data_IF_529162495358
#
_entry.id   IF_529162495358
#
_cell.length_a   1.000
_cell.length_b   1.000
_cell.length_c   1.000
_cell.angle_alpha   90.00
_cell.angle_beta   90.00
_cell.angle_gamma   90.00
#
_symmetry.space_group_name_H-M   'P 1'
#
loop_
_entity.id
_entity.type
_entity.pdbx_description
1 polymer ?
#
# COMPACT_ATOMS: atom_id res chain seq x y z
N UNK A 1 9.49 21.50 -8.02
CA UNK A 1 9.00 20.20 -8.47
C UNK A 1 7.89 19.63 -7.54
N UNK A 2 6.83 19.06 -8.29
CA UNK A 2 5.40 18.33 -7.63
C UNK A 2 5.95 17.16 -7.39
N UNK A 3 5.16 16.28 -6.73
CA UNK A 3 5.45 15.05 -5.79
C UNK A 3 5.50 13.97 -7.23
N UNK A 4 4.57 14.36 -8.38
CA UNK A 4 4.86 13.11 -9.43
C UNK A 4 6.02 13.29 -10.29
N UNK A 5 6.72 14.57 -10.17
CA UNK A 5 7.93 14.80 -11.14
C UNK A 5 9.11 14.36 -9.98
N UNK A 6 9.09 14.26 -8.76
CA UNK A 6 9.62 13.56 -7.90
C UNK A 6 9.80 11.91 -7.90
N UNK A 7 8.43 11.57 -7.42
CA UNK A 7 7.94 10.57 -7.88
C UNK A 7 9.26 9.81 -9.24
N UNK A 8 8.68 10.23 -10.12
CA UNK A 8 9.21 9.67 -11.60
C UNK A 8 10.65 9.97 -11.76
N UNK A 9 11.62 10.83 -10.67
CA UNK A 9 12.94 11.24 -11.15
C UNK A 9 13.37 10.26 -10.02
N UNK A 10 12.91 9.20 -8.58
CA UNK A 10 13.52 8.55 -8.19
C UNK A 10 13.34 7.47 -8.83
N UNK A 11 12.24 6.67 -9.61
CA UNK A 11 11.91 5.55 -10.82
C UNK A 11 13.10 6.13 -11.74
N UNK A 12 13.63 7.23 -12.18
CA UNK A 12 14.32 7.06 -13.36
C UNK A 12 15.85 6.64 -13.10
N UNK A 13 16.33 6.82 -11.53
CA UNK A 13 17.50 6.63 -11.30
C UNK A 13 17.76 5.23 -10.93
N UNK A 14 16.97 3.81 -11.23
CA UNK A 14 16.62 2.91 -11.39
C UNK A 14 16.67 2.20 -12.59
N UNK A 15 17.61 2.99 -13.60
CA UNK A 15 17.94 2.53 -15.25
C UNK A 15 16.75 1.70 -15.59
N UNK A 16 15.98 1.76 -15.42
CA UNK A 16 14.78 1.04 -15.94
C UNK A 16 14.17 -0.58 -15.38
N UNK A 17 15.19 -0.69 -14.35
CA UNK A 17 14.29 -2.29 -13.75
C UNK A 17 13.14 -2.43 -13.60
N UNK A 18 12.47 -3.13 -13.73
CA UNK A 18 10.78 -3.52 -13.43
C UNK A 18 10.92 -3.58 -11.63
N UNK A 19 10.27 -2.32 -11.16
CA UNK A 19 10.09 -1.79 -9.76
C UNK A 19 8.71 -2.78 -8.83
N UNK A 20 8.68 -3.65 -8.48
CA UNK A 20 8.01 -4.19 -7.42
C UNK A 20 7.03 -2.94 -6.73
N UNK A 21 5.82 -3.74 -5.81
CA UNK A 21 4.63 -2.89 -5.47
C UNK A 21 6.00 -1.71 -4.17
N UNK A 22 6.71 -3.02 -3.78
CA UNK A 22 7.57 -2.14 -2.30
C UNK A 22 8.50 -1.05 -3.04
N UNK A 23 9.04 -1.14 -3.97
CA UNK A 23 9.63 0.03 -4.72
C UNK A 23 8.57 1.32 -4.72
N UNK A 24 7.66 0.97 -5.32
CA UNK A 24 7.05 1.87 -6.07
C UNK A 24 5.94 2.72 -4.43
N UNK A 25 5.81 1.90 -3.50
CA UNK A 25 5.76 2.43 -2.22
C UNK A 25 6.73 3.46 -1.72
N UNK A 26 7.93 2.79 -1.53
CA UNK A 26 8.58 3.71 -0.96
C UNK A 26 8.93 4.98 -1.65
N UNK A 27 9.05 5.00 -2.72
CA UNK A 27 9.35 6.00 -3.81
C UNK A 27 7.95 7.13 -3.85
N UNK A 28 6.67 6.61 -3.53
CA UNK A 28 5.46 7.63 -3.10
C UNK A 28 5.78 7.78 -1.74
N UNK A 29 6.26 7.57 -0.88
CA UNK A 29 6.01 8.01 0.11
C UNK A 29 7.43 9.22 0.16
N UNK A 30 8.60 8.61 -0.33
CA UNK A 30 10.08 9.48 -0.52
C UNK A 30 9.59 10.79 -1.24
N UNK A 31 8.57 10.88 -2.41
CA UNK A 31 8.73 11.60 -2.97
C UNK A 31 7.37 12.51 -2.43
N UNK A 32 6.74 12.27 -1.45
CA UNK A 32 5.84 13.21 -0.70
C UNK A 32 6.28 14.12 -0.06
N UNK A 33 6.96 14.25 0.78
CA UNK A 33 7.51 15.68 1.24
C UNK A 33 9.39 15.82 0.41
N UNK A 34 9.49 17.20 0.53
CA UNK A 34 10.54 17.71 -0.79
C UNK A 34 12.13 17.13 0.07
N UNK A 35 11.75 17.33 1.50
CA UNK A 35 13.34 17.38 2.29
C UNK A 35 13.31 15.41 2.11
N UNK A 36 12.89 15.02 2.40
CA UNK A 36 12.91 13.56 2.13
C UNK A 36 13.11 13.28 0.72
N UNK A 37 12.83 13.68 -0.09
CA UNK A 37 13.06 13.46 -1.51
C UNK A 37 14.66 13.74 -1.99
N UNK A 38 15.18 14.90 -1.11
CA UNK A 38 16.19 15.23 -1.39
C UNK A 38 17.62 14.57 -0.76
N UNK A 39 17.27 13.60 -0.66
CA UNK A 39 18.46 12.84 0.66
C UNK A 39 17.88 11.70 -0.13
N UNK A 40 16.84 11.08 -0.28
CA UNK A 40 16.54 9.53 -1.10
C UNK A 40 16.93 10.12 -2.74
N UNK A 41 17.26 11.07 -3.05
CA UNK A 41 18.19 10.84 -4.57
C UNK A 41 19.37 10.66 -4.64
N UNK A 42 19.98 11.08 -3.48
CA UNK A 42 21.12 11.27 -3.10
C UNK A 42 21.53 9.47 -2.69
N UNK A 43 20.63 8.79 -2.47
CA UNK A 43 20.86 7.14 -1.80
C UNK A 43 19.95 6.16 -3.12
N UNK A 44 19.72 6.58 -3.91
CA UNK A 44 19.00 5.60 -5.21
C UNK A 44 19.92 5.69 -5.94
N UNK A 45 20.05 4.30 -6.19
CA UNK A 45 20.62 3.92 -7.61
C UNK A 45 20.38 2.59 -7.98
N UNK A 46 20.90 1.71 -9.17
CA UNK A 46 20.22 0.87 -10.25
C UNK A 46 19.92 -0.07 -9.21
N UNK A 47 20.94 -0.32 -8.12
CA UNK A 47 20.74 -1.75 -7.10
C UNK A 47 20.06 -1.25 -6.44
N UNK A 48 18.90 -0.46 -5.81
CA UNK A 48 17.93 -0.13 -5.20
C UNK A 48 17.81 1.14 -4.17
N UNK A 49 17.70 1.06 -2.84
CA UNK A 49 17.36 1.92 -2.14
C UNK A 49 18.43 2.41 -0.52
N UNK A 50 19.17 3.11 -0.63
CA UNK A 50 19.81 2.72 0.81
C UNK A 50 19.31 3.88 2.53
N UNK A 51 17.90 3.03 2.20
CA UNK A 51 17.51 3.60 3.40
C UNK A 51 18.73 4.04 5.08
N UNK A 52 19.34 2.99 5.28
CA UNK A 52 20.72 3.56 6.26
C UNK A 52 21.37 4.91 6.23
N UNK A 53 21.61 5.12 4.79
CA UNK A 53 22.44 6.41 4.12
C UNK A 53 20.94 7.13 4.24
N UNK A 54 19.82 7.45 4.25
CA UNK A 54 18.84 8.31 4.11
C UNK A 54 18.80 8.79 5.75
N UNK A 55 18.66 7.80 6.76
CA UNK A 55 18.46 7.45 7.83
C UNK A 55 19.46 8.76 8.76
N UNK A 56 20.81 8.01 8.27
CA UNK A 56 21.73 9.26 9.19
C UNK A 56 21.43 10.53 8.30
N UNK A 57 21.61 10.45 7.10
CA UNK A 57 21.18 11.98 6.23
C UNK A 57 20.18 12.88 7.43
N UNK A 58 19.74 12.11 7.81
CA UNK A 58 18.40 12.94 8.11
C UNK A 58 18.13 13.15 9.76
N UNK A 59 18.93 12.54 10.32
CA UNK A 59 19.25 12.45 11.69
C UNK A 59 19.10 13.75 12.64
N UNK A 60 18.19 14.23 13.11
CA UNK A 60 18.12 15.38 14.05
C UNK A 60 17.23 16.29 13.56
N UNK A 61 16.98 16.21 12.06
CA UNK A 61 16.24 17.47 10.69
C UNK A 61 15.55 17.00 10.27
N UNK A 62 14.59 15.84 10.87
CA UNK A 62 12.96 15.98 10.45
C UNK A 62 12.23 15.98 11.44
N UNK A 63 11.22 16.21 11.34
CA UNK A 63 9.65 16.40 11.94
C UNK A 63 9.31 15.32 12.26
N UNK A 64 8.43 15.12 12.96
CA UNK A 64 7.89 13.46 13.68
C UNK A 64 7.71 12.75 12.99
N UNK A 65 5.89 13.56 11.78
CA UNK A 65 5.53 12.79 11.02
C UNK A 65 6.37 12.62 9.95
N UNK A 66 7.54 13.06 9.38
CA UNK A 66 8.44 12.99 8.58
C UNK A 66 9.60 11.91 8.88
N UNK A 67 9.53 11.65 9.81
CA UNK A 67 10.67 10.47 10.54
C UNK A 67 9.50 9.44 10.77
N UNK A 68 8.22 9.56 10.84
CA UNK A 68 7.29 8.65 10.86
C UNK A 68 7.14 7.70 9.36
N UNK A 69 7.00 8.93 8.54
CA UNK A 69 6.69 8.09 7.29
C UNK A 69 8.11 7.82 6.72
N UNK A 70 9.26 8.08 7.15
CA UNK A 70 11.06 7.76 6.07
C UNK A 70 10.99 5.99 7.04
N UNK A 71 10.30 5.98 8.30
CA UNK A 71 9.99 4.40 9.09
C UNK A 71 9.12 3.79 8.21
N UNK A 72 7.95 4.24 7.78
CA UNK A 72 7.65 3.48 7.02
C UNK A 72 7.67 3.18 5.65
N UNK A 73 8.09 4.21 5.20
CA UNK A 73 8.99 3.49 3.38
C UNK A 73 10.66 2.40 4.03
N UNK A 74 10.83 2.88 4.65
CA UNK A 74 11.96 1.38 5.16
C UNK A 74 11.28 0.44 5.54
N UNK A 75 10.39 0.05 6.22
CA UNK A 75 9.13 -0.42 6.58
C UNK A 75 8.86 -1.39 5.98
N UNK A 76 7.72 -0.76 4.74
CA UNK A 76 7.23 -1.28 3.44
C UNK A 76 7.93 -1.84 2.30
N UNK A 77 9.54 -1.20 3.01
CA UNK A 77 10.92 -1.70 1.20
C UNK A 77 11.01 -3.16 1.95
N UNK A 78 11.45 -3.36 3.18
CA UNK A 78 12.66 -3.92 4.07
C UNK A 78 11.95 -5.14 4.55
N UNK A 79 10.22 -4.67 4.73
CA UNK A 79 9.78 -6.01 5.16
C UNK A 79 9.75 -6.58 6.79
N UNK A 80 11.91 -6.24 7.36
CA UNK A 80 11.60 -6.86 8.35
C UNK A 80 12.58 -5.67 9.10
N UNK A 81 12.70 -4.48 8.62
CA UNK A 81 12.89 -3.41 9.18
C UNK A 81 12.38 -3.23 10.25
N UNK A 82 12.79 -2.49 11.90
CA UNK A 82 11.96 -2.46 12.92
C UNK A 82 11.32 -1.02 12.63
N UNK A 83 9.49 -0.95 12.33
CA UNK A 83 9.34 0.32 12.64
C UNK A 83 8.66 0.42 13.86
N UNK A 84 8.74 1.87 14.53
CA UNK A 84 7.91 2.17 15.53
C UNK A 84 6.57 2.67 15.35
N UNK A 85 6.23 3.01 14.75
CA UNK A 85 5.06 3.15 14.29
C UNK A 85 3.90 2.67 15.06
N UNK A 86 3.36 2.76 15.91
CA UNK A 86 2.11 2.24 16.61
C UNK A 86 0.78 3.02 15.82
N UNK A 87 -0.17 2.00 16.05
CA UNK A 87 -1.48 2.41 15.80
C UNK A 87 -1.37 4.09 16.49
N UNK A 88 -1.23 4.39 17.78
CA UNK A 88 -1.32 5.78 18.44
C UNK A 88 -0.58 6.59 17.21
N UNK A 89 0.75 6.47 16.94
CA UNK A 89 1.73 7.04 16.68
C UNK A 89 1.56 7.55 14.82
N UNK A 90 0.76 6.48 14.47
CA UNK A 90 0.04 6.38 12.97
C UNK A 90 -1.03 7.47 13.19
N UNK A 91 -2.09 7.84 13.93
CA UNK A 91 -3.34 8.45 14.07
C UNK A 91 -2.65 9.48 14.39
N UNK A 92 -1.76 10.26 14.88
CA UNK A 92 -0.84 11.64 15.20
C UNK A 92 -0.40 12.25 13.38
N UNK A 93 -0.64 11.13 12.25
CA UNK A 93 -0.52 11.60 11.29
C UNK A 93 -1.37 12.44 10.76
N UNK A 94 -1.71 13.67 10.58
CA UNK A 94 -3.21 14.75 10.40
C UNK A 94 -3.09 14.41 8.69
N UNK A 95 -4.20 15.13 8.30
CA UNK A 95 -3.95 15.55 6.89
C UNK A 95 -2.79 16.10 6.55
N UNK A 96 -2.40 16.23 5.31
CA UNK A 96 -2.33 15.01 3.88
C UNK A 96 -1.66 13.64 4.11
N UNK A 97 -0.69 13.48 5.56
CA UNK A 97 0.54 12.47 5.64
C UNK A 97 -0.10 10.95 6.31
N UNK A 98 -1.72 11.38 6.69
CA UNK A 98 -2.12 9.67 6.86
C UNK A 98 -2.13 9.12 5.76
N UNK A 99 -3.21 9.86 4.86
CA UNK A 99 -3.51 9.66 3.20
C UNK A 99 -2.19 9.37 2.60
N UNK A 100 -0.92 9.69 2.52
CA UNK A 100 0.56 9.24 2.42
C UNK A 100 0.86 7.75 2.37
N UNK A 101 0.21 7.79 4.06
CA UNK A 101 0.63 6.53 4.80
C UNK A 101 -0.19 5.47 4.46
N UNK A 102 -1.53 5.78 4.22
CA UNK A 102 -2.73 4.38 3.80
C UNK A 102 -2.27 4.25 2.21
N UNK A 103 -2.58 4.87 1.31
CA UNK A 103 -1.95 5.11 0.41
C UNK A 103 -0.77 4.02 -0.36
N UNK A 104 0.52 4.24 0.74
CA UNK A 104 2.02 3.49 0.61
C UNK A 104 1.37 2.20 1.02
N UNK A 105 0.26 2.30 2.03
CA UNK A 105 -0.03 0.27 2.44
C UNK A 105 -0.72 -0.37 1.44
N UNK A 106 -1.52 0.53 0.67
CA UNK A 106 -2.39 -0.22 -0.23
C UNK A 106 -1.65 -0.29 -1.68
N UNK A 107 0.01 0.74 -2.00
CA UNK A 107 0.29 0.48 -3.28
C UNK A 107 1.42 -0.87 -2.86
N UNK A 108 1.84 -1.21 -1.58
CA UNK A 108 2.87 -2.08 -1.29
C UNK A 108 1.92 -3.84 -0.95
N UNK A 109 0.69 -3.59 -0.95
CA UNK A 109 0.30 -4.83 -1.15
C UNK A 109 -0.38 -4.87 -2.52
N UNK A 110 0.04 -3.94 -3.17
CA UNK A 110 -0.57 -4.07 -4.77
C UNK A 110 -2.19 -3.97 -5.17
N UNK A 111 -2.45 -3.47 -4.09
CA UNK A 111 -4.06 -3.14 -4.20
C UNK A 111 -4.14 -2.18 -4.86
N UNK A 112 -3.23 -1.23 -4.67
CA UNK A 112 -3.46 0.41 -5.54
C UNK A 112 -2.00 0.41 -6.53
N UNK A 113 -2.10 1.01 -7.92
CA UNK A 113 -1.11 1.47 -9.04
C UNK A 113 -1.10 2.41 -8.83
N UNK A 114 0.42 3.04 -8.49
CA UNK A 114 0.97 4.56 -8.58
C UNK A 114 0.68 4.52 -10.75
N UNK A 115 0.12 5.60 -11.28
CA UNK A 115 0.23 5.79 -12.25
C UNK A 115 0.43 7.75 -13.03
N UNK A 116 1.53 7.72 -13.44
CA UNK A 116 1.69 9.21 -13.77
C UNK A 116 0.50 9.51 -15.14
N UNK A 117 0.20 11.00 -14.70
CA UNK A 117 -0.56 11.35 -15.91
C UNK A 117 -0.68 12.65 -16.05
N UNK A 118 -0.66 13.60 -17.35
CA UNK A 118 -0.64 14.51 -17.16
C UNK A 118 -1.98 15.68 -17.30
N UNK A 119 -1.57 16.49 -16.22
CA UNK A 119 -3.27 17.30 -14.73
C UNK A 119 -3.69 18.23 -16.61
N UNK A 120 -4.56 19.36 -16.29
CA UNK A 120 -5.58 19.99 -17.09
C UNK A 120 -4.32 21.44 -17.92
N UNK A 121 -3.32 21.06 -16.78
CA UNK A 121 -2.19 22.27 -17.37
C UNK A 121 -0.71 21.45 -17.96
N UNK A 122 -0.98 20.06 -18.55
CA UNK A 122 0.10 19.69 -18.63
C UNK A 122 1.12 19.44 -18.04
N UNK A 123 0.95 19.28 -16.72
CA UNK A 123 1.84 19.28 -15.63
C UNK A 123 1.53 17.31 -15.23
N UNK A 124 2.76 16.91 -14.99
CA UNK A 124 2.32 15.60 -14.30
C UNK A 124 1.80 15.27 -13.29
N UNK A 125 0.81 14.50 -12.70
CA UNK A 125 0.25 14.12 -11.69
C UNK A 125 0.18 12.70 -11.35
N UNK A 126 0.45 12.14 -10.28
CA UNK A 126 -0.45 11.09 -9.78
C UNK A 126 -1.45 10.50 -9.80
N UNK A 127 -1.30 9.76 -9.94
CA UNK A 127 -2.81 9.28 -10.11
C UNK A 127 -2.62 7.55 -9.55
N UNK A 128 -3.66 7.40 -8.31
CA UNK A 128 -3.96 6.35 -7.80
C UNK A 128 -5.16 5.25 -8.30
N UNK A 129 -4.81 4.25 -8.55
CA UNK A 129 -5.36 3.14 -9.38
C UNK A 129 -6.09 2.31 -8.32
N UNK A 130 -6.90 2.15 -8.18
CA UNK A 130 -7.66 1.23 -7.46
C UNK A 130 -8.14 -0.23 -7.78
N UNK A 131 -8.26 -0.18 -8.92
CA UNK A 131 -8.96 -1.64 -10.24
C UNK A 131 -8.35 -3.02 -9.51
N UNK A 132 -7.24 -2.90 -8.80
CA UNK A 132 -7.00 -4.58 -8.52
C UNK A 132 -8.17 -4.41 -6.78
N UNK A 133 -7.92 -3.97 -6.33
CA UNK A 133 -8.67 -3.37 -4.80
C UNK A 133 -9.78 -3.73 -5.18
N UNK A 134 -10.74 -3.32 -6.27
CA UNK A 134 -12.31 -3.39 -6.41
C UNK A 134 -11.97 -5.05 -6.97
N UNK A 135 -11.20 -5.37 -7.54
CA UNK A 135 -11.12 -6.44 -7.99
C UNK A 135 -11.00 -7.79 -7.32
N UNK A 136 -10.41 -7.53 -6.44
CA UNK A 136 -10.53 -8.32 -5.18
C UNK A 136 -11.44 -8.62 -4.51
N UNK A 137 -12.11 -6.84 -4.13
CA UNK A 137 -13.24 -7.02 -3.36
C UNK A 137 -14.26 -7.76 -3.90
N UNK A 138 -14.51 -7.54 -4.98
CA UNK A 138 -15.26 -8.42 -6.04
C UNK A 138 -15.29 -9.77 -5.92
N UNK A 139 -14.32 -10.44 -6.05
CA UNK A 139 -14.23 -12.02 -5.16
C UNK A 139 -14.12 -12.55 -4.21
N UNK A 140 -14.16 -11.49 -3.28
CA UNK A 140 -14.01 -11.78 -1.68
C UNK A 140 -15.75 -12.02 -1.16
N UNK A 141 -16.78 -10.82 -2.58
CA UNK A 141 -18.09 -11.00 -2.15
C UNK A 141 -18.68 -12.36 -2.89
N UNK A 142 -18.04 -12.18 -3.74
CA UNK A 142 -18.52 -13.65 -4.57
C UNK A 142 -18.08 -15.16 -3.66
N UNK A 143 -16.74 -15.09 -3.22
CA UNK A 143 -16.94 -16.37 -1.94
C UNK A 143 -18.02 -16.08 -1.26
N UNK A 144 -18.06 -15.38 0.02
CA UNK A 144 -18.90 -14.97 1.14
C UNK A 144 -20.59 -15.02 0.32
N UNK A 145 -20.64 -14.99 -0.69
CA UNK A 145 -22.39 -15.69 -1.04
C UNK A 145 -22.43 -17.32 -1.57
N UNK A 146 -21.15 -17.63 -2.04
CA UNK A 146 -21.15 -18.89 -2.37
C UNK A 146 -20.83 -19.85 -0.75
N UNK A 147 -20.61 -19.48 0.24
CA UNK A 147 -20.15 -19.43 1.22
C UNK A 147 -21.71 -19.93 2.08
N UNK A 148 -22.17 -18.75 2.25
CA UNK A 148 -23.96 -18.62 2.25
C UNK A 148 -24.90 -19.77 1.83
N UNK A 149 -24.93 -19.58 0.29
CA UNK A 149 -25.44 -20.47 -0.26
C UNK A 149 -25.27 -22.30 0.17
N UNK A 150 -23.99 -22.47 0.13
CA UNK A 150 -23.66 -23.93 1.00
C UNK A 150 -23.76 -24.29 2.33
N UNK A 151 -24.25 -22.64 2.96
CA UNK A 151 -24.70 -23.21 4.56
C UNK A 151 -25.98 -23.75 4.33
N UNK A 152 -26.95 -22.49 3.93
CA UNK A 152 -28.32 -22.99 3.66
C UNK A 152 -28.51 -24.53 2.94
N UNK A 153 -27.60 -24.62 1.93
CA UNK A 153 -27.95 -26.32 1.09
C UNK A 153 -27.66 -27.23 2.55
N UNK A 154 -26.70 -27.20 3.15
CA UNK A 154 -26.39 -28.31 4.15
C UNK A 154 -27.45 -28.37 5.04
N UNK A 155 -28.06 -26.99 5.25
CA UNK A 155 -29.28 -26.87 6.19
C UNK A 155 -30.48 -27.83 6.13
N UNK A 156 -30.84 -27.06 4.85
CA UNK A 156 -31.99 -27.84 3.82
C UNK A 156 -31.56 -29.76 4.29
N UNK A 157 -30.45 -30.11 3.45
CA UNK A 157 -30.24 -31.13 3.58
C UNK A 157 -30.60 -32.15 4.95
N UNK A 158 -29.67 -31.64 5.42
CA UNK A 158 -30.10 -31.97 7.27
C UNK A 158 -31.77 -31.65 7.62
N UNK A 159 -32.72 -31.00 7.12
CA UNK A 159 -33.94 -31.26 7.51
C UNK A 159 -34.29 -32.36 6.74
N UNK A 160 -33.98 -32.39 5.38
CA UNK A 160 -34.92 -33.44 4.78
C UNK A 160 -34.12 -34.65 5.13
N UNK A 161 -33.17 -35.13 5.26
CA UNK A 161 -32.49 -36.63 6.02
C UNK A 161 -33.36 -36.84 7.50
N UNK A 162 -33.79 -35.75 8.32
CA UNK A 162 -34.51 -36.58 9.55
C UNK A 162 -35.77 -36.47 9.43
N UNK A 163 -36.53 -35.36 8.60
CA UNK A 163 -37.80 -35.41 7.79
C UNK A 163 -37.87 -36.93 7.36
N UNK A 164 -37.34 -37.40 6.38
CA UNK A 164 -36.84 -39.01 6.37
C UNK A 164 -36.94 -40.15 7.17
N UNK A 165 -35.92 -40.02 7.94
CA UNK A 165 -36.12 -40.72 9.58
C UNK A 165 -37.28 -41.10 10.03
N UNK A 166 -37.69 -39.82 10.29
CA UNK A 166 -39.20 -39.82 11.32
C UNK A 166 -40.30 -40.54 10.27
N UNK A 167 -39.87 -40.85 9.26
CA UNK A 167 -41.59 -41.51 8.39
C UNK A 167 -41.22 -43.19 7.94
N UNK A 168 -40.11 -43.10 8.08
CA UNK A 168 -39.35 -44.87 7.95
C UNK A 168 -39.48 -45.05 9.63
N UNK A 169 -39.59 -44.62 10.50
CA UNK A 169 -40.19 -45.25 12.08
C UNK A 169 -41.45 -45.48 12.68
N UNK A 170 -42.38 -44.90 11.68
CA UNK A 170 -44.24 -45.14 12.28
C UNK A 170 -44.83 -45.83 10.89
#
# INVERSE_FOLDING_TARGET
MNQAQRYEHLVGLTEGKKLDSDYRAAFYILSSVPELFEVAKKCVDPYGISFDKIKRSCKGNLEEYQSQLLSMAHNLFSWNSRTTATPHELSRLTYPWMEIACNAIFISSGEVSVLIQENESGEPNLVLDATPYEKTKRIYKGLQRMGERLADQMEEADAEEREGEEDWER
#
